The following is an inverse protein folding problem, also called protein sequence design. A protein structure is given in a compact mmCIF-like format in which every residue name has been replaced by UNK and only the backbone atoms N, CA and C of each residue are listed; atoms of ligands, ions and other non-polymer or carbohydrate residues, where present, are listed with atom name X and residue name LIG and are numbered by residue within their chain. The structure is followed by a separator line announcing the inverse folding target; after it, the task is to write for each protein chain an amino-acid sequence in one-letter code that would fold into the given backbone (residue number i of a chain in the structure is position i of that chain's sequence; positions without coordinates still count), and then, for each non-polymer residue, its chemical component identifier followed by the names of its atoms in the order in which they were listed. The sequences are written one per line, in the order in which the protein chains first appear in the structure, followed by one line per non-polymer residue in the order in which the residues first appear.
data_IF_153498236127
#
_entry.id   IF_153498236127
#
_cell.length_a   1.000
_cell.length_b   1.000
_cell.length_c   1.000
_cell.angle_alpha   90.00
_cell.angle_beta   90.00
_cell.angle_gamma   90.00
#
_symmetry.space_group_name_H-M   'P 1'
#
loop_
_entity.id
_entity.type
_entity.pdbx_description
1 polymer ?
#
# COMPACT_ATOMS: atom_id res chain seq x y z
N UNK A 1 3.46 28.84 -13.58
CA UNK A 1 2.95 27.30 -13.48
C UNK A 1 4.59 26.96 -13.40
N UNK A 2 4.91 26.22 -12.06
CA UNK A 2 5.94 25.60 -11.57
C UNK A 2 5.86 24.19 -11.66
N UNK A 3 6.38 23.33 -12.50
CA UNK A 3 6.30 22.35 -12.73
C UNK A 3 7.28 21.54 -11.48
N UNK A 4 6.35 20.99 -10.92
CA UNK A 4 6.73 19.99 -9.72
C UNK A 4 7.45 18.72 -10.09
N UNK A 5 8.93 19.29 -10.74
CA UNK A 5 9.89 18.28 -10.70
C UNK A 5 10.17 17.80 -9.61
N UNK A 6 9.72 16.64 -9.14
CA UNK A 6 9.62 15.47 -8.27
C UNK A 6 11.08 14.82 -8.24
N UNK A 7 12.18 15.51 -8.11
CA UNK A 7 13.27 15.14 -7.98
C UNK A 7 13.82 13.94 -7.46
N UNK A 8 13.33 12.73 -8.36
CA UNK A 8 13.49 11.07 -8.30
C UNK A 8 12.58 10.92 -6.52
N UNK A 9 11.76 11.94 -6.25
CA UNK A 9 10.81 11.09 -5.17
C UNK A 9 9.62 11.23 -5.16
N UNK A 10 9.01 10.08 -4.81
CA UNK A 10 7.65 9.73 -4.73
C UNK A 10 6.82 11.24 -3.37
N UNK A 11 5.99 11.84 -4.30
CA UNK A 11 5.63 12.72 -3.90
C UNK A 11 4.00 12.22 -2.73
N UNK A 12 4.25 12.74 -1.95
CA UNK A 12 3.23 12.76 -1.06
C UNK A 12 2.34 14.02 -0.61
N UNK A 13 1.49 13.97 -0.60
CA UNK A 13 0.26 14.60 -0.58
C UNK A 13 -0.27 14.60 0.39
N UNK A 14 -0.60 15.72 1.93
CA UNK A 14 -1.66 15.34 2.68
C UNK A 14 -2.41 16.76 2.57
N UNK A 15 -4.09 15.93 3.24
CA UNK A 15 -4.99 16.86 3.61
C UNK A 15 -5.82 16.95 4.27
N UNK A 16 -5.50 17.38 5.47
CA UNK A 16 -6.33 17.63 6.79
C UNK A 16 -4.72 17.57 7.87
N UNK A 17 -5.20 17.04 9.06
CA UNK A 17 -4.44 17.37 10.23
C UNK A 17 -3.72 16.16 11.11
N UNK A 18 -4.72 15.10 10.57
CA UNK A 18 -3.79 13.91 11.30
C UNK A 18 -3.03 13.31 10.08
N UNK A 19 -3.15 13.85 8.99
CA UNK A 19 -2.49 13.02 7.53
C UNK A 19 -0.82 13.75 7.88
N UNK A 20 -1.34 15.22 8.00
CA UNK A 20 0.10 16.43 7.98
C UNK A 20 1.07 15.53 9.50
N UNK A 21 0.39 14.99 10.28
CA UNK A 21 1.02 14.65 11.31
C UNK A 21 1.71 12.86 11.36
N UNK A 22 0.91 12.27 10.62
CA UNK A 22 1.75 10.66 10.15
C UNK A 22 2.67 10.98 9.49
N UNK A 23 2.70 12.45 7.95
CA UNK A 23 4.49 12.89 7.02
C UNK A 23 5.08 13.31 8.20
N UNK A 24 4.89 13.76 9.30
CA UNK A 24 5.83 15.25 9.96
C UNK A 24 6.49 14.24 10.85
N UNK A 25 6.25 12.74 11.27
CA UNK A 25 6.68 11.66 11.97
C UNK A 25 8.14 11.57 11.34
N UNK A 26 9.23 11.07 12.51
CA UNK A 26 10.70 11.57 12.19
C UNK A 26 10.48 10.13 10.84
N UNK A 27 10.49 8.82 10.61
CA UNK A 27 10.38 7.49 9.88
C UNK A 27 9.79 8.27 8.77
N UNK A 28 9.00 8.38 8.87
CA UNK A 28 8.25 9.01 7.34
C UNK A 28 9.15 10.29 6.62
N UNK A 29 9.25 10.90 7.40
CA UNK A 29 10.43 12.46 6.68
C UNK A 29 11.51 11.94 6.31
N UNK A 30 12.40 10.89 6.88
CA UNK A 30 13.65 10.17 6.34
C UNK A 30 13.45 9.66 5.32
N UNK A 31 12.13 8.88 4.94
CA UNK A 31 11.77 7.85 4.00
C UNK A 31 11.56 8.73 2.39
N UNK A 32 10.94 9.93 3.19
CA UNK A 32 10.31 11.08 1.99
C UNK A 32 11.51 12.02 1.49
N UNK A 33 12.76 11.69 1.96
CA UNK A 33 13.86 12.20 1.47
C UNK A 33 14.58 11.27 0.56
N UNK A 34 14.50 10.43 0.74
CA UNK A 34 15.37 9.20 0.22
C UNK A 34 14.71 9.15 -1.26
N UNK A 35 16.08 9.41 -2.47
CA UNK A 35 16.11 9.87 -3.90
C UNK A 35 15.07 8.32 -4.34
N UNK A 36 14.39 8.33 -5.34
CA UNK A 36 13.94 7.09 -6.04
C UNK A 36 14.06 7.14 -7.31
N UNK A 37 14.90 6.39 -7.74
CA UNK A 37 15.39 6.71 -9.64
C UNK A 37 13.88 5.51 -10.17
N UNK A 38 13.55 6.44 -11.59
CA UNK A 38 12.30 5.63 -11.85
C UNK A 38 10.89 5.78 -11.64
N UNK A 39 10.61 6.22 -10.23
CA UNK A 39 9.09 6.66 -10.15
C UNK A 39 8.62 7.81 -10.14
N UNK A 40 9.38 8.78 -10.72
CA UNK A 40 8.24 10.28 -11.14
C UNK A 40 7.14 10.14 -11.07
N UNK A 41 6.65 9.58 -11.59
CA UNK A 41 5.50 9.11 -12.44
C UNK A 41 4.11 8.81 -11.11
N UNK A 42 4.32 8.31 -9.72
CA UNK A 42 3.30 7.83 -9.26
C UNK A 42 3.47 9.05 -7.58
N UNK A 43 1.90 9.29 -7.22
CA UNK A 43 1.61 10.34 -6.36
C UNK A 43 0.67 9.50 -5.00
N UNK A 44 1.23 9.94 -3.98
CA UNK A 44 0.39 9.24 -2.78
C UNK A 44 -0.37 10.46 -2.39
N UNK A 45 -1.61 10.17 -2.21
CA UNK A 45 -2.51 11.37 -1.34
C UNK A 45 -3.11 10.52 -0.33
N UNK A 46 -2.75 11.34 1.44
CA UNK A 46 -2.90 10.95 2.36
C UNK A 46 -4.30 11.88 2.91
N UNK A 47 -5.65 11.48 3.01
CA UNK A 47 -6.41 12.69 3.54
C UNK A 47 -7.35 12.35 4.39
N UNK A 48 -7.48 13.27 5.55
CA UNK A 48 -8.24 12.58 6.80
C UNK A 48 -9.70 12.65 6.40
N UNK A 49 -10.40 13.22 5.61
CA UNK A 49 -11.49 13.04 5.02
C UNK A 49 -11.93 12.96 3.34
N UNK A 50 -12.07 11.96 2.40
CA UNK A 50 -12.07 12.76 1.12
C UNK A 50 -13.05 13.65 0.65
N UNK A 51 -14.70 13.64 1.48
CA UNK A 51 -15.61 14.04 0.80
C UNK A 51 -15.31 15.41 1.32
N UNK A 52 -14.49 16.17 3.09
CA UNK A 52 -14.16 17.15 3.00
C UNK A 52 -13.03 17.93 2.00
N UNK A 53 -12.52 17.25 1.46
CA UNK A 53 -10.89 17.60 0.65
C UNK A 53 -11.11 17.10 -0.85
N UNK A 54 -12.69 16.76 -1.18
CA UNK A 54 -12.61 16.32 -2.45
C UNK A 54 -12.21 17.44 -3.46
N UNK A 55 -12.84 18.48 -3.75
CA UNK A 55 -12.19 19.72 -4.41
C UNK A 55 -10.77 20.08 -4.68
N UNK A 56 -10.43 20.39 -3.18
CA UNK A 56 -8.82 20.53 -3.48
C UNK A 56 -7.99 19.08 -4.04
N UNK A 57 -8.23 18.00 -3.67
CA UNK A 57 -7.93 16.83 -4.33
C UNK A 57 -8.20 16.71 -5.77
N UNK A 58 -9.16 17.02 -6.49
CA UNK A 58 -9.60 17.47 -7.73
C UNK A 58 -8.43 18.70 -8.32
N UNK A 59 -8.70 19.81 -7.68
CA UNK A 59 -8.20 20.63 -8.37
C UNK A 59 -6.02 20.17 -8.65
N UNK A 60 -5.79 19.67 -7.02
CA UNK A 60 -4.75 19.17 -7.37
C UNK A 60 -4.07 17.93 -8.25
N UNK A 61 -4.83 16.91 -8.76
CA UNK A 61 -4.91 16.14 -9.63
C UNK A 61 -5.32 16.39 -11.13
N UNK A 62 -6.35 17.52 -11.06
CA UNK A 62 -6.56 18.28 -12.45
C UNK A 62 -4.82 19.14 -12.78
N UNK A 63 -3.99 19.35 -12.27
CA UNK A 63 -2.78 20.46 -12.02
C UNK A 63 -1.55 19.97 -12.37
N UNK A 64 -1.40 18.45 -12.19
CA UNK A 64 -0.57 17.86 -11.91
C UNK A 64 -0.69 16.38 -12.79
N UNK A 65 -2.21 15.90 -13.10
CA UNK A 65 -1.90 14.65 -14.14
C UNK A 65 -1.96 15.18 -15.51
N UNK A 66 -0.99 15.13 -16.26
CA UNK A 66 -0.69 14.85 -17.67
C UNK A 66 -0.81 13.67 -18.51
N UNK A 67 -1.76 12.98 -18.06
CA UNK A 67 -2.02 11.81 -18.70
C UNK A 67 -1.22 10.36 -18.28
N UNK A 68 -0.16 10.58 -17.57
CA UNK A 68 0.70 9.30 -17.46
C UNK A 68 0.85 9.03 -15.99
N UNK A 69 0.73 9.92 -14.83
CA UNK A 69 0.66 9.74 -13.75
C UNK A 69 -0.22 8.68 -13.29
N UNK A 70 0.35 7.58 -12.12
CA UNK A 70 -0.40 6.99 -11.30
C UNK A 70 -0.42 7.83 -9.93
N UNK A 71 -1.46 7.44 -9.18
CA UNK A 71 -1.76 8.08 -7.80
C UNK A 71 -2.88 7.11 -7.14
N UNK A 72 -2.54 7.50 -5.86
CA UNK A 72 -3.69 6.40 -4.97
C UNK A 72 -4.24 7.55 -3.80
N UNK A 73 -5.32 7.46 -3.11
CA UNK A 73 -5.94 8.02 -2.58
C UNK A 73 -6.28 7.31 -1.48
N UNK A 74 -5.38 7.67 -0.14
CA UNK A 74 -5.69 6.77 1.30
C UNK A 74 -6.33 7.77 2.38
N UNK A 75 -8.18 7.75 2.38
CA UNK A 75 -8.68 7.71 3.41
C UNK A 75 -8.97 7.21 4.71
N UNK A 76 -8.50 8.44 5.78
CA UNK A 76 -8.74 8.03 6.78
C UNK A 76 -10.01 8.18 7.28
N UNK A 77 -10.86 8.52 6.67
CA UNK A 77 -12.20 8.09 7.31
C UNK A 77 -13.71 7.74 5.99
N UNK A 78 -14.23 6.86 6.70
CA UNK A 78 -14.93 5.84 6.48
C UNK A 78 -16.25 6.45 5.56
N UNK A 79 -16.31 6.55 4.42
CA UNK A 79 -17.68 7.37 3.69
C UNK A 79 -18.29 6.61 3.44
N UNK A 80 -20.03 7.04 3.46
CA UNK A 80 -20.82 6.65 2.23
C UNK A 80 -20.73 6.45 1.04
N UNK A 81 -20.19 7.54 0.72
CA UNK A 81 -19.28 7.87 -0.70
C UNK A 81 -18.53 7.32 -1.33
N UNK A 82 -17.91 5.95 -0.96
CA UNK A 82 -16.75 5.26 -1.03
C UNK A 82 -17.12 4.55 -2.68
N UNK A 83 -18.43 4.28 -3.11
CA UNK A 83 -18.50 3.77 -4.68
C UNK A 83 -18.46 4.92 -5.43
N UNK A 84 -18.82 6.37 -5.25
CA UNK A 84 -18.71 7.22 -5.90
C UNK A 84 -17.08 7.88 -6.26
N UNK A 85 -15.82 7.80 -4.93
CA UNK A 85 -14.78 8.28 -5.10
C UNK A 85 -13.85 6.72 -6.21
N UNK A 86 -14.39 5.80 -5.29
CA UNK A 86 -13.16 4.59 -6.54
C UNK A 86 -13.97 4.77 -8.10
N UNK A 87 -14.78 5.25 -8.31
CA UNK A 87 -15.15 5.21 -9.77
C UNK A 87 -14.33 6.66 -10.36
N UNK A 88 -14.31 7.92 -9.68
CA UNK A 88 -13.85 8.90 -9.95
C UNK A 88 -12.14 8.96 -9.80
N UNK A 89 -11.71 8.60 -8.97
CA UNK A 89 -10.39 8.09 -8.59
C UNK A 89 -9.91 6.54 -9.43
N UNK A 90 -8.26 6.95 -9.73
CA UNK A 90 -7.88 6.00 -10.09
C UNK A 90 -7.42 4.83 -9.04
N UNK A 91 -7.22 5.54 -8.26
CA UNK A 91 -7.22 4.01 -6.74
C UNK A 91 -7.70 4.95 -5.57
N UNK A 92 -8.63 4.71 -4.68
CA UNK A 92 -9.09 5.42 -3.61
C UNK A 92 -9.62 4.03 -2.50
N UNK A 93 -8.92 4.11 -1.74
CA UNK A 93 -8.68 3.23 -0.18
C UNK A 93 -9.25 3.59 0.99
N UNK A 94 -10.08 3.48 1.82
CA UNK A 94 -10.56 3.85 3.30
C UNK A 94 -9.52 2.92 3.67
N UNK A 95 -9.10 3.76 5.02
CA UNK A 95 -7.43 2.82 5.82
C UNK A 95 -8.52 2.41 7.03
N UNK A 96 -8.50 0.94 6.80
CA UNK A 96 -9.12 -0.01 8.19
C UNK A 96 -7.77 -0.10 8.99
N UNK A 97 -8.20 -0.41 10.10
CA UNK A 97 -7.88 -0.80 11.61
C UNK A 97 -7.05 0.35 11.95
N UNK A 98 -6.06 0.30 12.68
CA UNK A 98 -5.36 1.15 13.30
C UNK A 98 -4.50 2.62 12.13
N UNK A 99 -5.73 3.49 11.78
CA UNK A 99 -5.12 4.40 10.39
C UNK A 99 -3.74 4.95 10.35
N UNK A 100 -3.81 5.28 11.56
CA UNK A 100 -2.34 6.24 11.26
C UNK A 100 -1.22 5.15 11.08
N UNK A 101 -1.48 3.82 12.26
CA UNK A 101 0.11 2.56 12.06
C UNK A 101 -0.43 2.57 10.50
N UNK A 102 -0.94 2.07 9.16
CA UNK A 102 -1.66 1.13 9.01
C UNK A 102 -1.14 2.24 7.61
N UNK A 103 -1.14 3.83 7.48
CA UNK A 103 -0.55 4.53 6.90
C UNK A 103 0.84 4.42 7.17
N UNK A 104 1.56 4.74 8.18
CA UNK A 104 3.34 4.38 8.01
C UNK A 104 3.20 3.02 7.25
N UNK A 105 2.72 2.17 7.25
CA UNK A 105 3.24 0.59 6.95
C UNK A 105 3.08 0.65 5.60
N UNK A 106 2.27 1.31 4.81
CA UNK A 106 1.85 1.60 3.43
C UNK A 106 2.86 2.24 3.22
N UNK A 107 3.18 3.57 3.53
CA UNK A 107 4.19 4.23 3.34
C UNK A 107 5.73 2.99 3.02
N UNK A 108 6.00 3.22 4.23
CA UNK A 108 7.38 2.20 4.60
C UNK A 108 7.00 1.32 3.66
N UNK A 109 6.41 0.02 3.05
CA UNK A 109 6.13 -0.95 1.79
C UNK A 109 6.92 -0.03 0.69
N UNK A 110 5.98 1.01 0.80
CA UNK A 110 6.41 1.89 -0.67
C UNK A 110 7.54 2.17 -0.92
N UNK A 111 8.12 2.90 0.50
CA UNK A 111 9.35 3.21 0.12
C UNK A 111 10.87 2.54 0.50
N UNK A 112 10.64 1.82 1.12
CA UNK A 112 11.55 0.72 1.96
C UNK A 112 11.71 -0.63 0.64
N UNK A 113 10.56 -1.01 0.44
CA UNK A 113 10.38 -2.30 -0.48
C UNK A 113 10.23 -2.44 -1.79
N UNK A 114 8.68 -1.52 -2.40
CA UNK A 114 8.79 -1.59 -4.04
C UNK A 114 10.08 -0.73 -4.69
N UNK A 115 10.54 -0.02 -4.01
CA UNK A 115 11.94 0.87 -4.61
C UNK A 115 12.86 0.31 -4.61
N UNK A 116 13.05 -0.64 -3.43
CA UNK A 116 14.24 -1.46 -3.64
C UNK A 116 14.76 -2.85 -4.78
N UNK A 117 15.20 -2.50 -5.63
CA UNK A 117 15.41 -4.53 -6.67
C UNK A 117 15.27 -5.22 -5.67
N UNK A 118 14.70 -6.73 -5.68
CA UNK A 118 14.59 -7.78 -5.00
C UNK A 118 14.71 -8.60 -5.95
N UNK A 119 14.84 -10.11 -5.72
CA UNK A 119 15.10 -11.33 -6.93
C UNK A 119 13.74 -10.92 -7.50
N UNK A 120 12.38 -11.59 -6.74
CA UNK A 120 11.27 -11.04 -7.29
C UNK A 120 10.81 -10.00 -7.08
N UNK A 121 10.08 -8.82 -7.31
CA UNK A 121 9.29 -7.48 -7.19
C UNK A 121 8.17 -7.10 -7.36
N UNK A 122 7.31 -7.23 -7.10
CA UNK A 122 6.11 -6.53 -7.17
C UNK A 122 6.26 -5.16 -7.55
N UNK A 123 5.72 -4.44 -8.42
CA UNK A 123 5.94 -3.01 -8.47
C UNK A 123 4.83 -2.16 -8.56
N UNK A 124 4.68 -0.76 -8.66
CA UNK A 124 3.52 -0.37 -8.30
C UNK A 124 2.35 -0.40 -9.11
N UNK A 125 2.59 -0.84 -10.23
CA UNK A 125 1.11 -1.41 -11.27
C UNK A 125 0.85 -2.15 -10.19
N UNK A 126 1.43 -3.60 -9.81
CA UNK A 126 1.04 -4.55 -8.64
C UNK A 126 0.51 -3.86 -7.78
N UNK A 127 0.88 -3.22 -6.70
CA UNK A 127 0.88 -2.12 -6.25
C UNK A 127 -0.91 -1.98 -6.29
N UNK A 128 -1.45 -1.44 -7.20
CA UNK A 128 -2.04 -0.48 -7.72
C UNK A 128 -3.02 -1.16 -8.14
N UNK A 129 -2.57 -2.21 -8.59
CA UNK A 129 -4.14 -3.27 -9.11
C UNK A 129 -4.60 -4.28 -7.74
N UNK A 130 -3.34 -4.49 -6.64
CA UNK A 130 -4.05 -4.99 -5.24
C UNK A 130 -5.22 -3.96 -4.43
N UNK A 131 -4.73 -2.66 -4.79
CA UNK A 131 -5.16 -1.88 -4.11
C UNK A 131 -7.09 -1.36 -4.52
N UNK A 132 -7.11 -1.65 -5.82
CA UNK A 132 -8.26 -1.66 -6.92
C UNK A 132 -8.97 -2.84 -6.86
N UNK A 133 -8.26 -4.01 -6.00
CA UNK A 133 -9.66 -5.21 -5.85
C UNK A 133 -10.38 -4.77 -4.51
N UNK A 134 -9.88 -3.91 -3.71
CA UNK A 134 -11.28 -3.74 -2.48
C UNK A 134 -11.21 -2.30 -1.98
N UNK A 135 -11.95 -1.73 -1.27
CA UNK A 135 -12.64 -0.30 -0.82
C UNK A 135 -11.77 -0.09 0.11
N UNK A 136 -11.70 -1.18 1.35
CA UNK A 136 -10.77 -0.80 2.66
C UNK A 136 -9.09 -1.21 2.46
N UNK A 137 -8.04 -0.99 2.74
CA UNK A 137 -7.07 -1.63 2.58
C UNK A 137 -6.20 -1.12 4.65
N UNK A 138 -5.62 -2.18 4.20
CA UNK A 138 -4.97 -2.63 5.81
C UNK A 138 -3.30 -3.13 5.29
N UNK A 139 -2.52 -2.54 6.05
CA UNK A 139 -0.85 -3.22 6.37
C UNK A 139 -0.48 -3.38 7.52
N UNK A 140 0.29 -4.33 7.26
CA UNK A 140 1.43 -4.80 8.74
C UNK A 140 2.47 -4.90 8.56
N UNK A 141 3.55 -4.61 9.37
CA UNK A 141 4.86 -4.97 8.86
C UNK A 141 5.11 -5.51 10.35
N UNK A 142 5.44 -6.90 10.40
CA UNK A 142 6.52 -7.40 12.23
C UNK A 142 7.82 -8.29 10.90
N UNK A 143 8.39 -8.90 12.72
CA UNK A 143 9.64 -9.62 12.61
C UNK A 143 9.02 -11.19 12.81
N UNK A 144 9.04 -12.18 12.10
CA UNK A 144 9.00 -13.36 12.27
C UNK A 144 8.38 -14.29 11.25
N UNK A 145 7.57 -15.49 11.39
CA UNK A 145 7.41 -16.14 10.69
C UNK A 145 5.88 -16.18 9.74
N UNK A 146 5.32 -15.94 8.43
CA UNK A 146 4.52 -15.22 8.19
C UNK A 146 3.06 -16.07 8.24
N UNK A 147 3.51 -17.72 8.62
CA UNK A 147 2.70 -18.41 9.71
C UNK A 147 2.24 -18.17 10.54
N UNK A 148 2.58 -17.90 10.95
CA UNK A 148 1.89 -17.35 12.85
C UNK A 148 1.37 -16.16 12.38
N UNK A 149 1.75 -15.26 11.51
CA UNK A 149 0.07 -13.91 10.84
C UNK A 149 -0.80 -14.65 10.23
N UNK A 150 -0.58 -15.75 9.83
CA UNK A 150 -1.81 -15.77 8.66
C UNK A 150 -2.44 -17.08 10.04
N UNK A 151 -2.23 -17.36 10.66
CA UNK A 151 -2.79 -18.25 11.97
C UNK A 151 -3.60 -17.28 12.88
N UNK A 152 -2.93 -15.77 12.91
CA UNK A 152 -3.61 -15.01 13.48
C UNK A 152 -4.73 -14.22 12.67
N UNK A 153 -4.38 -14.08 11.09
CA UNK A 153 -5.42 -13.59 10.42
C UNK A 153 -7.15 -13.94 10.31
N UNK A 154 -7.88 -12.98 11.16
CA UNK A 154 -9.55 -13.50 10.72
C UNK A 154 -9.86 -12.79 9.37
N UNK A 155 -9.91 -13.60 8.50
CA UNK A 155 -10.91 -12.86 7.66
C UNK A 155 -12.82 -12.95 7.56
N UNK A 156 -13.15 -11.85 7.46
CA UNK A 156 -14.60 -11.31 7.41
C UNK A 156 -15.04 -12.27 6.60
N UNK A 157 -16.75 -12.89 7.15
CA UNK A 157 -17.41 -13.56 6.29
C UNK A 157 -17.32 -13.00 5.29
N UNK A 158 -17.76 -13.45 4.11
CA UNK A 158 -18.45 -13.62 2.91
C UNK A 158 -17.41 -11.53 2.54
N UNK A 159 -16.20 -11.56 2.99
CA UNK A 159 -15.45 -10.27 1.82
C UNK A 159 -14.09 -11.24 0.95
N UNK A 160 -14.30 -10.69 -0.14
CA UNK A 160 -13.14 -10.50 -0.90
C UNK A 160 -11.81 -10.23 -0.75
N UNK A 161 -10.42 -10.95 -0.60
CA UNK A 161 -9.24 -10.11 -0.40
C UNK A 161 -8.50 -10.30 -1.45
N UNK A 162 -7.14 -9.27 -1.68
CA UNK A 162 -6.35 -9.31 -2.30
C UNK A 162 -5.42 -9.03 -1.41
N UNK A 163 -3.92 -9.50 -1.88
CA UNK A 163 -2.87 -9.61 -0.93
C UNK A 163 -1.42 -9.31 -1.55
N UNK A 164 -1.00 -8.14 -0.80
CA UNK A 164 0.67 -7.75 -1.60
C UNK A 164 1.42 -8.29 0.00
N UNK A 165 2.33 -9.19 -0.81
CA UNK A 165 3.57 -9.55 0.26
C UNK A 165 4.89 -9.34 -0.26
N UNK A 166 5.50 -8.22 0.93
CA UNK A 166 7.16 -8.38 0.74
C UNK A 166 7.82 -9.53 1.70
N UNK A 167 8.16 -10.70 0.90
CA UNK A 167 8.80 -11.18 2.29
C UNK A 167 10.03 -11.23 2.02
N UNK A 168 10.90 -11.62 3.36
CA UNK A 168 12.58 -11.55 3.00
C UNK A 168 12.45 -13.27 3.19
N UNK A 169 13.43 -13.47 2.32
CA UNK A 169 13.69 -14.88 2.31
C UNK A 169 15.62 -15.35 2.46
N UNK A 170 15.74 -15.70 3.76
CA UNK A 170 16.95 -16.94 3.71
C UNK A 170 17.29 -17.56 2.29
N UNK A 171 18.56 -17.22 1.85
CA UNK A 171 18.82 -18.22 0.43
C UNK A 171 18.71 -19.47 0.79
N UNK A 172 18.05 -19.67 1.97
CA UNK A 172 18.15 -21.37 2.31
C UNK A 172 17.21 -22.12 1.52
N UNK A 173 17.32 -23.02 1.63
CA UNK A 173 16.67 -24.33 1.17
C UNK A 173 15.01 -24.40 1.37
N UNK A 174 14.09 -24.35 0.82
CA UNK A 174 12.46 -24.56 1.04
C UNK A 174 11.80 -23.42 0.75
N UNK A 175 12.10 -22.36 -0.25
CA UNK A 175 11.99 -20.66 -0.52
C UNK A 175 10.59 -21.35 -1.87
N UNK A 176 10.40 -22.16 -2.53
CA UNK A 176 9.47 -22.79 -3.37
C UNK A 176 8.40 -23.29 -2.40
N UNK A 177 8.83 -24.61 -1.27
CA UNK A 177 7.25 -25.01 -0.89
C UNK A 177 7.07 -24.01 0.27
N UNK A 178 7.65 -23.05 0.47
CA UNK A 178 6.99 -22.13 1.36
C UNK A 178 6.27 -21.51 1.13
N UNK A 179 6.56 -20.66 -0.35
CA UNK A 179 5.51 -20.14 -1.26
C UNK A 179 4.47 -21.15 -1.87
N UNK A 180 4.49 -22.11 -2.11
CA UNK A 180 3.57 -22.75 -2.31
C UNK A 180 2.25 -23.05 -1.29
N UNK A 181 2.95 -23.20 -0.13
CA UNK A 181 2.33 -23.30 1.35
C UNK A 181 1.84 -22.23 1.66
N UNK A 182 2.29 -21.40 1.41
CA UNK A 182 2.11 -19.93 1.29
C UNK A 182 0.66 -19.46 0.74
N UNK A 183 0.74 -19.63 -0.98
CA UNK A 183 -0.31 -19.18 -1.64
C UNK A 183 -1.27 -19.91 -1.54
N UNK A 184 -0.86 -21.46 -0.93
CA UNK A 184 -2.36 -22.39 -0.64
C UNK A 184 -3.33 -21.66 0.89
N UNK A 185 -2.67 -21.60 1.34
CA UNK A 185 -3.17 -20.53 2.91
C UNK A 185 -3.63 -19.46 2.72
N UNK A 186 -3.16 -18.94 1.75
CA UNK A 186 -3.76 -17.45 1.38
C UNK A 186 -5.02 -17.56 0.41
N UNK A 187 -5.04 -18.96 -0.14
CA UNK A 187 -6.26 -18.91 -1.27
C UNK A 187 -7.31 -19.89 -0.47
N UNK A 188 -7.41 -19.73 0.56
CA UNK A 188 -8.19 -20.66 2.04
C UNK A 188 -8.53 -19.72 2.55
N UNK A 189 -8.12 -18.06 2.55
CA UNK A 189 -8.49 -17.20 3.56
C UNK A 189 -10.07 -16.11 2.68
N UNK A 190 -10.65 -16.92 1.53
CA UNK A 190 -11.54 -15.91 0.87
C UNK A 190 -11.87 -17.01 -0.82
N UNK A 191 -12.51 -16.09 -1.15
CA UNK A 191 -13.21 -16.74 -2.49
C UNK A 191 -12.13 -16.53 -3.72
N UNK A 192 -11.36 -17.05 -3.76
CA UNK A 192 -9.93 -17.46 -4.60
C UNK A 192 -9.40 -15.63 -4.77
N UNK A 193 -8.28 -15.20 -3.82
CA UNK A 193 -7.88 -14.09 -3.35
C UNK A 193 -6.62 -14.31 -4.51
N UNK A 194 -6.53 -12.55 -4.63
CA UNK A 194 -5.40 -12.14 -5.55
C UNK A 194 -4.32 -12.20 -4.59
N UNK A 195 -3.12 -12.86 -5.36
CA UNK A 195 -1.69 -12.76 -3.98
C UNK A 195 -0.54 -12.51 -5.45
N UNK A 196 -0.07 -11.46 -4.99
CA UNK A 196 1.19 -11.19 -5.42
C UNK A 196 2.43 -10.54 -4.30
N UNK A 197 3.60 -11.33 -4.81
CA UNK A 197 5.07 -11.65 -4.02
C UNK A 197 5.73 -10.83 -4.06
N UNK A 198 6.12 -10.09 -3.77
CA UNK A 198 7.73 -9.75 -3.72
C UNK A 198 8.79 -10.34 -2.77
N UNK A 199 10.29 -11.04 -3.39
CA UNK A 199 11.01 -11.41 -2.46
C UNK A 199 12.13 -10.94 -2.51
N UNK A 200 12.74 -10.47 -1.12
CA UNK A 200 13.63 -9.66 -0.89
C UNK A 200 14.93 -10.99 -0.61
N UNK A 201 15.58 -10.38 -0.97
CA UNK A 201 17.02 -10.92 0.14
C UNK A 201 17.74 -9.69 0.48
N UNK A 202 18.10 -9.91 1.99
CA UNK A 202 18.86 -8.82 2.38
C UNK A 202 19.95 -8.83 3.15
N UNK A 203 21.10 -8.81 2.99
CA UNK A 203 21.98 -9.37 4.15
C UNK A 203 22.18 -8.60 5.82
N UNK A 204 21.13 -7.84 5.81
CA UNK A 204 20.97 -7.50 7.37
C UNK A 204 20.01 -8.11 7.83
N UNK A 205 20.48 -8.81 9.15
CA UNK A 205 19.79 -9.01 10.07
C UNK A 205 18.40 -8.84 10.78
N UNK A 206 18.08 -7.55 9.76
CA UNK A 206 16.67 -7.01 10.76
C UNK A 206 15.50 -7.11 9.52
N UNK A 207 14.87 -8.79 9.36
CA UNK A 207 14.04 -9.13 8.40
C UNK A 207 12.99 -8.30 8.88
N UNK A 208 12.38 -7.87 7.86
CA UNK A 208 10.39 -7.65 8.43
C UNK A 208 9.67 -8.43 6.93
N UNK A 209 8.54 -8.78 7.28
CA UNK A 209 7.86 -9.36 6.62
C UNK A 209 6.70 -7.87 6.41
N UNK A 210 6.44 -7.72 5.40
CA UNK A 210 5.14 -6.73 4.83
C UNK A 210 4.02 -7.25 4.18
N UNK A 211 3.33 -7.68 5.08
CA UNK A 211 1.43 -7.96 4.24
C UNK A 211 0.72 -6.28 3.92
N UNK A 212 0.43 -6.40 2.67
CA UNK A 212 -0.93 -5.25 2.13
C UNK A 212 -1.83 -6.13 1.68
N UNK A 213 -3.17 -6.00 2.07
CA UNK A 213 -4.13 -6.34 1.64
C UNK A 213 -5.34 -5.27 1.71
N UNK A 214 -6.21 -5.84 0.37
CA UNK A 214 -7.33 -4.79 0.64
C UNK A 214 -8.77 -5.93 0.55
N UNK A 215 -9.87 -5.49 1.01
CA UNK A 215 -11.19 -6.22 1.12
C UNK A 215 -12.31 -5.28 0.82
N UNK A 216 -13.36 -5.96 0.44
CA UNK A 216 -14.97 -5.08 -0.17
C UNK A 216 -15.67 -5.57 1.11
N UNK A 217 -16.39 -4.97 1.63
CA UNK A 217 -17.48 -5.42 3.11
C UNK A 217 -18.53 -5.47 2.19
N UNK A 218 -19.31 -7.01 1.34
CA UNK A 218 -19.92 -7.24 1.01
C UNK A 218 -21.11 -6.64 2.06
N UNK A 219 -22.64 -5.33 1.01
CA UNK A 219 -23.67 -4.98 2.36
C UNK A 219 -24.47 -6.03 2.12
#
# INVERSE_FOLDING_TARGET
MSQLRCNGKVPTIVFGEVARDIVACKEVVDWLKSPVPGFEDFIVIITDSAVEYEERIDAFLQSVVNGRLYYMVLDMNDSLDRQRFRNKWMSYNIIGGNKVETVIQILHNIYAHILKTGMISYDFTDLQYILKQGCFVQSVCFKGELSDWLESFHAQANASYSFGLTLNLDEGEGVKDNLYVLHERLCRLGNNPEVKISLQSYEDEEMETIVIWTYDDEY
#
